data_IF_923590266279
#
_entry.id   IF_923590266279
#
_cell.length_a   1.000
_cell.length_b   1.000
_cell.length_c   1.000
_cell.angle_alpha   90.00
_cell.angle_beta   90.00
_cell.angle_gamma   90.00
#
_symmetry.space_group_name_H-M   'P 1'
#
loop_
_entity.id
_entity.type
_entity.pdbx_description
1 polymer ?
#
# COMPACT_ATOMS: atom_id res chain seq x y z
N UNK A 1 -3.62 -60.79 13.50
CA UNK A 1 -4.89 -61.43 12.86
C UNK A 1 -5.53 -60.36 12.30
N UNK A 2 -5.73 -60.68 10.78
CA UNK A 2 -5.30 -59.70 9.23
C UNK A 2 -7.13 -59.57 9.77
N UNK A 3 -7.63 -58.53 9.56
CA UNK A 3 -9.48 -58.34 9.45
C UNK A 3 -9.82 -58.24 8.57
N UNK A 4 -10.61 -58.89 8.29
CA UNK A 4 -11.60 -59.36 6.75
C UNK A 4 -12.45 -58.09 6.35
N UNK A 5 -11.62 -57.72 5.16
CA UNK A 5 -12.06 -56.44 3.85
C UNK A 5 -13.74 -56.78 3.71
N UNK A 6 -14.34 -56.18 4.35
CA UNK A 6 -16.34 -55.72 3.94
C UNK A 6 -15.81 -55.28 2.74
N UNK A 7 -16.76 -55.62 1.85
CA UNK A 7 -17.04 -54.36 0.63
C UNK A 7 -18.19 -53.84 1.58
N UNK A 8 -18.48 -52.39 1.10
CA UNK A 8 -19.11 -51.30 1.15
C UNK A 8 -20.00 -50.71 0.06
N UNK A 9 -19.31 -50.48 -0.49
CA UNK A 9 -19.77 -49.92 -2.25
C UNK A 9 -18.73 -49.15 -3.19
N UNK A 10 -19.23 -49.08 -4.27
CA UNK A 10 -18.54 -48.73 -5.51
C UNK A 10 -18.60 -46.88 -5.49
N UNK A 11 -17.29 -46.03 -5.56
CA UNK A 11 -17.06 -44.53 -6.26
C UNK A 11 -16.74 -44.95 -7.46
N UNK A 12 -16.85 -43.49 -8.55
CA UNK A 12 -16.47 -43.58 -9.64
C UNK A 12 -15.33 -41.76 -9.13
N UNK A 13 -14.36 -42.19 -9.71
CA UNK A 13 -13.18 -40.98 -9.56
C UNK A 13 -12.66 -40.90 -10.95
N UNK A 14 -13.50 -39.53 -11.96
CA UNK A 14 -12.77 -39.77 -13.27
C UNK A 14 -13.45 -40.89 -14.03
N UNK A 15 -13.01 -41.38 -14.64
CA UNK A 15 -13.23 -43.20 -15.66
C UNK A 15 -13.48 -44.48 -15.07
N UNK A 16 -12.90 -44.04 -13.65
CA UNK A 16 -12.50 -45.44 -12.93
C UNK A 16 -13.28 -45.91 -12.07
N UNK A 17 -13.48 -46.76 -11.34
CA UNK A 17 -14.20 -47.06 -9.97
C UNK A 17 -13.90 -48.08 -9.06
N UNK A 18 -13.51 -47.19 -8.11
CA UNK A 18 -12.74 -48.11 -6.73
C UNK A 18 -14.44 -48.56 -5.96
N UNK A 19 -13.56 -49.56 -5.09
CA UNK A 19 -14.85 -49.77 -4.31
C UNK A 19 -14.01 -49.64 -3.20
N UNK A 20 -14.95 -49.53 -2.32
CA UNK A 20 -14.83 -48.96 -0.96
C UNK A 20 -15.11 -50.37 0.06
N UNK A 21 -14.07 -50.44 0.78
CA UNK A 21 -13.90 -51.27 1.76
C UNK A 21 -13.39 -50.88 3.22
N UNK A 22 -14.43 -51.80 4.40
CA UNK A 22 -14.44 -51.54 5.65
C UNK A 22 -13.78 -52.52 6.54
N UNK A 23 -12.85 -52.05 7.21
CA UNK A 23 -12.53 -53.16 8.21
C UNK A 23 -12.71 -53.27 9.74
N UNK A 24 -13.12 -54.38 10.54
CA UNK A 24 -13.81 -54.43 11.48
C UNK A 24 -12.84 -53.29 12.71
N UNK A 25 -11.71 -52.80 12.45
CA UNK A 25 -11.05 -51.44 13.15
C UNK A 25 -11.01 -50.33 12.52
N UNK A 26 -11.32 -50.39 11.50
CA UNK A 26 -11.50 -48.84 10.24
C UNK A 26 -12.49 -48.89 9.85
N UNK A 27 -13.03 -47.44 9.49
CA UNK A 27 -14.47 -47.22 8.69
C UNK A 27 -13.91 -46.96 7.18
N UNK A 28 -14.58 -46.93 6.36
CA UNK A 28 -14.70 -47.39 5.11
C UNK A 28 -14.06 -46.18 4.28
N UNK A 29 -13.99 -44.72 5.31
CA UNK A 29 -13.03 -43.77 4.74
C UNK A 29 -12.96 -42.50 6.34
N UNK A 30 -11.71 -42.77 6.12
CA UNK A 30 -11.56 -41.56 7.41
C UNK A 30 -10.52 -40.63 7.05
N UNK A 31 -10.57 -39.37 7.91
CA UNK A 31 -10.39 -38.17 7.49
C UNK A 31 -8.52 -37.90 8.00
N UNK A 32 -7.43 -38.59 7.92
CA UNK A 32 -6.13 -38.52 8.44
C UNK A 32 -5.88 -37.22 8.11
N UNK A 33 -5.10 -36.65 8.85
CA UNK A 33 -4.20 -34.89 8.62
C UNK A 33 -2.67 -35.63 8.61
N UNK A 34 -2.08 -36.41 7.19
CA UNK A 34 -0.25 -36.41 7.47
C UNK A 34 -0.28 -35.62 6.98
N UNK A 35 1.11 -35.18 7.49
CA UNK A 35 2.09 -34.23 7.02
C UNK A 35 2.65 -34.58 5.49
N UNK A 36 2.27 -33.71 4.70
CA UNK A 36 2.77 -33.78 3.15
C UNK A 36 4.44 -33.98 2.63
N UNK A 37 4.96 -35.45 2.55
CA UNK A 37 6.08 -35.10 1.80
C UNK A 37 6.54 -34.35 0.89
N UNK A 38 7.87 -33.87 0.64
CA UNK A 38 7.87 -32.56 0.06
C UNK A 38 8.21 -33.42 -1.58
N UNK A 39 7.15 -32.70 -2.03
CA UNK A 39 6.56 -32.73 -3.56
C UNK A 39 7.91 -33.45 -4.45
N UNK A 40 7.77 -34.67 -5.18
CA UNK A 40 8.30 -35.07 -6.08
C UNK A 40 7.51 -35.13 -7.57
N UNK A 41 6.40 -34.61 -7.80
CA UNK A 41 5.65 -34.98 -9.21
C UNK A 41 4.54 -33.66 -9.46
N UNK A 42 5.00 -32.38 -9.47
CA UNK A 42 4.15 -31.32 -10.82
C UNK A 42 2.79 -30.75 -9.91
N UNK A 43 2.17 -30.13 -10.49
CA UNK A 43 1.30 -29.10 -10.02
C UNK A 43 -0.48 -29.55 -10.75
N UNK A 44 -1.30 -29.29 -9.99
CA UNK A 44 -2.71 -30.33 -10.23
C UNK A 44 -3.28 -29.24 -10.67
N UNK A 45 -4.17 -29.66 -12.06
CA UNK A 45 -4.96 -28.90 -12.73
C UNK A 45 -5.95 -29.00 -12.06
N UNK A 46 -6.23 -27.24 -11.83
CA UNK A 46 -7.39 -26.12 -10.98
C UNK A 46 -8.55 -25.90 -12.10
N UNK A 47 -9.87 -26.62 -12.54
CA UNK A 47 -10.81 -25.73 -12.96
C UNK A 47 -11.40 -24.81 -12.14
N UNK A 48 -11.23 -23.61 -12.68
CA UNK A 48 -11.46 -22.48 -12.14
C UNK A 48 -12.04 -21.60 -12.78
N UNK A 49 -13.55 -21.37 -12.63
CA UNK A 49 -14.59 -20.61 -13.26
C UNK A 49 -13.92 -18.73 -13.36
N UNK A 50 -14.25 -18.53 -14.37
CA UNK A 50 -14.18 -16.95 -15.08
C UNK A 50 -13.94 -15.57 -13.70
N UNK A 51 -13.33 -15.31 -13.19
CA UNK A 51 -14.08 -14.24 -12.39
C UNK A 51 -13.53 -12.79 -12.87
N UNK A 52 -14.74 -11.88 -12.65
CA UNK A 52 -13.99 -10.69 -12.83
C UNK A 52 -14.25 -9.59 -11.34
N UNK A 53 -12.88 -9.26 -11.51
CA UNK A 53 -12.67 -8.32 -10.19
C UNK A 53 -12.32 -6.85 -10.56
N UNK A 54 -12.46 -5.76 -9.99
CA UNK A 54 -12.97 -4.27 -9.99
C UNK A 54 -12.14 -3.72 -10.08
N UNK A 55 -10.74 -4.50 -10.49
CA UNK A 55 -9.13 -3.64 -10.31
C UNK A 55 -8.17 -4.24 -11.44
N UNK A 56 -7.75 -3.15 -12.04
CA UNK A 56 -6.98 -3.02 -12.96
C UNK A 56 -5.72 -2.73 -12.91
N UNK A 57 -5.07 -3.59 -11.88
CA UNK A 57 -3.83 -2.87 -10.94
C UNK A 57 -2.99 -4.33 -10.65
N UNK A 58 -1.78 -4.18 -11.14
CA UNK A 58 -0.82 -5.12 -11.07
C UNK A 58 -0.30 -5.49 -9.84
N UNK A 59 -1.08 -6.71 -8.96
CA UNK A 59 0.25 -7.44 -7.98
C UNK A 59 -0.90 -8.93 -7.86
N UNK A 60 -1.84 -9.17 -8.87
CA UNK A 60 -2.35 -10.32 -8.81
C UNK A 60 -3.27 -10.78 -10.02
N UNK A 61 -2.24 -11.17 -11.14
CA UNK A 61 -3.56 -11.49 -12.24
C UNK A 61 -4.52 -12.93 -11.96
N UNK A 62 -4.82 -13.82 -10.63
CA UNK A 62 -5.43 -14.40 -10.41
C UNK A 62 -5.47 -15.07 -9.50
N UNK A 63 -6.56 -15.14 -8.64
CA UNK A 63 -6.87 -15.80 -7.13
C UNK A 63 -6.22 -17.00 -7.13
N UNK A 64 -5.72 -17.96 -6.66
CA UNK A 64 -5.24 -18.85 -6.05
C UNK A 64 -5.70 -19.74 -5.66
N UNK A 65 -6.40 -19.68 -4.24
CA UNK A 65 -6.96 -20.37 -3.64
C UNK A 65 -8.48 -19.46 -3.32
N UNK A 66 -9.64 -19.59 -3.24
CA UNK A 66 -10.70 -18.64 -2.74
C UNK A 66 -10.10 -18.21 -1.01
N UNK A 67 -9.64 -16.88 -1.01
CA UNK A 67 -9.55 -16.30 -0.14
C UNK A 67 -7.96 -16.17 0.35
N UNK A 68 -7.13 -16.34 -0.97
CA UNK A 68 -5.84 -16.41 -0.90
C UNK A 68 -4.93 -15.71 -2.18
N UNK A 69 -3.83 -14.75 -1.33
CA UNK A 69 -2.72 -14.13 -1.81
C UNK A 69 -1.46 -14.47 -2.85
N UNK A 70 -1.55 -14.93 -3.90
CA UNK A 70 0.55 -14.82 -4.32
C UNK A 70 0.92 -13.84 -4.39
N UNK A 71 2.50 -13.50 -4.07
CA UNK A 71 3.01 -12.57 -3.48
C UNK A 71 3.90 -11.79 -4.93
N UNK A 72 3.89 -10.25 -4.74
CA UNK A 72 4.82 -9.52 -5.12
C UNK A 72 6.60 -9.33 -5.32
N UNK A 73 6.70 -9.05 -6.36
CA UNK A 73 8.20 -9.22 -6.21
C UNK A 73 8.91 -7.90 -5.14
N UNK A 74 10.07 -8.47 -4.18
CA UNK A 74 10.45 -7.50 -3.13
C UNK A 74 9.63 -7.49 -1.78
N UNK A 75 8.69 -9.05 -1.77
CA UNK A 75 7.71 -8.77 -0.42
C UNK A 75 8.86 -10.18 0.32
N UNK A 76 8.75 -9.96 1.34
CA UNK A 76 9.07 -10.46 3.03
C UNK A 76 8.34 -11.76 2.91
N UNK A 77 8.53 -12.52 2.17
CA UNK A 77 7.70 -13.72 2.26
C UNK A 77 7.17 -14.56 3.44
N UNK A 78 8.56 -14.50 4.46
CA UNK A 78 8.35 -15.39 5.60
C UNK A 78 7.42 -15.79 6.29
N UNK A 79 6.56 -14.89 6.27
CA UNK A 79 5.03 -15.05 7.17
C UNK A 79 3.67 -15.00 6.24
N UNK A 80 3.49 -16.34 5.62
CA UNK A 80 2.60 -16.43 4.78
C UNK A 80 0.94 -15.60 5.78
N UNK A 81 0.17 -15.48 4.52
CA UNK A 81 -1.08 -15.05 5.11
C UNK A 81 -1.13 -13.41 6.37
N UNK A 82 0.22 -13.19 5.83
CA UNK A 82 -0.02 -12.03 6.81
C UNK A 82 0.19 -10.22 5.73
N UNK A 83 0.22 -10.18 4.34
CA UNK A 83 0.13 -9.69 3.62
C UNK A 83 -1.14 -9.12 3.20
N UNK A 84 -1.76 -8.11 3.87
CA UNK A 84 -3.00 -7.07 3.36
C UNK A 84 -2.56 -6.68 1.72
N UNK A 85 -3.98 -6.78 1.23
CA UNK A 85 -3.64 -5.93 -0.13
C UNK A 85 -3.75 -4.35 -0.13
N UNK A 86 -2.16 -4.25 -0.75
CA UNK A 86 -2.31 -2.75 -0.70
C UNK A 86 -2.96 -2.05 -1.44
N UNK A 87 -3.15 -0.60 -0.67
CA UNK A 87 -3.42 0.53 -1.33
C UNK A 87 -3.45 0.14 -2.74
N UNK A 88 -4.48 0.73 -3.77
CA UNK A 88 -4.41 1.57 -4.95
C UNK A 88 -2.89 2.62 -4.86
N UNK A 89 -2.49 2.15 -5.82
CA UNK A 89 -1.19 3.04 -6.02
C UNK A 89 -1.03 4.10 -7.22
N UNK A 90 -0.80 5.21 -6.88
CA UNK A 90 -1.15 5.99 -8.17
C UNK A 90 0.04 7.03 -8.61
N UNK A 91 0.84 7.03 -9.40
CA UNK A 91 1.36 7.76 -9.74
C UNK A 91 0.92 9.42 -9.81
N UNK A 92 1.51 10.56 -9.23
CA UNK A 92 1.45 11.71 -9.10
C UNK A 92 2.16 12.61 -9.77
N UNK A 93 2.42 13.25 -10.85
CA UNK A 93 3.83 13.95 -11.67
C UNK A 93 3.69 15.36 -11.37
N UNK A 94 4.70 15.82 -10.64
CA UNK A 94 4.84 17.13 -10.26
C UNK A 94 5.60 17.95 -11.27
N UNK A 95 5.23 18.67 -11.43
CA UNK A 95 5.23 18.97 -13.19
C UNK A 95 6.14 20.41 -12.88
N UNK A 96 7.67 20.41 -13.19
CA UNK A 96 8.34 21.67 -13.25
C UNK A 96 9.43 21.54 -11.61
N UNK A 97 9.29 20.33 -11.29
CA UNK A 97 9.92 20.28 -9.70
C UNK A 97 11.29 19.87 -10.03
N UNK A 98 12.32 20.33 -9.52
CA UNK A 98 13.39 20.39 -9.48
C UNK A 98 14.25 19.80 -8.64
N UNK A 99 13.18 18.78 -7.63
CA UNK A 99 13.57 17.95 -5.92
C UNK A 99 12.43 17.14 -5.93
N UNK A 100 12.96 15.94 -5.26
CA UNK A 100 11.90 15.05 -4.86
C UNK A 100 11.34 16.01 -3.13
N UNK A 101 9.86 15.04 -3.05
CA UNK A 101 9.70 16.27 -2.18
C UNK A 101 10.23 15.26 -0.57
N UNK A 102 10.62 16.67 0.23
CA UNK A 102 11.42 16.34 1.19
C UNK A 102 10.17 16.11 2.80
N UNK A 103 9.16 16.87 2.69
CA UNK A 103 7.98 16.29 3.26
C UNK A 103 7.28 16.56 2.74
N UNK A 104 5.62 16.03 3.34
CA UNK A 104 4.27 15.96 3.27
C UNK A 104 3.36 16.12 4.41
N UNK A 105 2.42 17.30 4.26
CA UNK A 105 1.52 17.05 5.05
C UNK A 105 -0.14 17.59 4.94
N UNK A 106 -0.75 17.36 5.26
CA UNK A 106 -2.54 17.74 5.16
C UNK A 106 -2.57 18.81 5.90
N UNK A 107 -3.29 20.04 5.02
CA UNK A 107 -3.77 21.38 5.68
C UNK A 107 -4.64 21.88 4.37
N UNK A 108 -6.15 22.64 5.51
CA UNK A 108 -6.86 23.57 4.35
C UNK A 108 -7.55 22.28 3.37
N UNK A 109 -7.72 21.28 3.62
CA UNK A 109 -7.95 19.67 2.87
C UNK A 109 -7.84 19.39 1.84
N UNK A 110 -5.98 19.97 1.81
CA UNK A 110 -4.76 19.30 0.83
C UNK A 110 -3.99 18.64 1.16
N UNK A 111 -3.42 17.77 0.53
CA UNK A 111 -1.90 17.22 0.58
C UNK A 111 -0.95 18.31 0.14
N UNK A 112 -0.05 18.61 0.93
CA UNK A 112 0.84 19.29 0.57
C UNK A 112 2.21 18.86 0.29
N UNK A 113 2.91 18.97 -0.31
CA UNK A 113 4.29 18.43 -1.03
C UNK A 113 5.64 19.40 -0.70
N UNK A 114 6.49 19.61 0.26
CA UNK A 114 7.74 20.29 0.11
C UNK A 114 8.64 19.88 -0.94
N UNK A 115 9.14 20.58 -1.67
CA UNK A 115 10.14 20.05 -2.83
C UNK A 115 11.35 21.13 -3.42
N UNK A 116 12.06 21.50 -2.23
CA UNK A 116 13.16 21.86 -2.05
C UNK A 116 12.69 23.47 -2.26
N UNK A 117 12.49 24.40 -3.71
CA UNK A 117 12.24 25.59 -3.99
C UNK A 117 10.72 25.77 -3.99
N UNK A 118 10.27 24.67 -4.34
CA UNK A 118 8.76 24.65 -4.71
C UNK A 118 8.23 24.27 -3.35
N UNK A 119 6.99 24.45 -3.45
CA UNK A 119 5.75 23.67 -2.49
C UNK A 119 4.41 23.34 -3.73
N UNK A 120 3.98 22.06 -3.61
CA UNK A 120 2.71 21.90 -4.65
C UNK A 120 1.77 21.25 -3.18
N UNK A 121 0.73 21.58 -3.76
CA UNK A 121 -0.84 21.13 -3.50
C UNK A 121 -1.06 20.24 -4.14
N UNK A 122 -2.03 18.95 -3.59
CA UNK A 122 -2.75 17.84 -4.02
C UNK A 122 -4.08 17.67 -3.58
N UNK A 123 -4.82 18.12 -4.67
CA UNK A 123 -6.71 18.05 -4.78
C UNK A 123 -6.52 16.13 -4.09
N UNK A 124 -7.27 15.82 -2.87
CA UNK A 124 -7.73 14.56 -2.51
C UNK A 124 -8.93 14.24 -2.78
N UNK A 125 -9.91 15.41 -4.26
CA UNK A 125 -10.89 14.84 -4.80
C UNK A 125 -10.52 14.40 -6.04
N UNK A 126 -9.72 14.52 -6.70
CA UNK A 126 -9.42 14.34 -8.09
C UNK A 126 -7.74 14.58 -8.28
N UNK A 127 -6.98 14.16 -7.92
CA UNK A 127 -5.59 13.87 -7.20
C UNK A 127 -5.12 14.70 -8.37
N UNK A 128 -5.28 16.07 -8.38
CA UNK A 128 -4.93 17.50 -9.34
C UNK A 128 -3.98 17.81 -8.06
N UNK A 129 -2.64 18.21 -8.97
CA UNK A 129 -1.59 19.09 -8.55
C UNK A 129 -1.44 20.70 -8.93
N UNK A 130 -1.12 21.25 -7.96
CA UNK A 130 -0.73 22.80 -8.51
C UNK A 130 0.69 23.25 -7.68
N UNK A 131 1.58 24.15 -8.44
CA UNK A 131 2.41 24.86 -7.44
C UNK A 131 1.96 26.03 -6.96
N UNK A 132 2.00 25.62 -5.35
CA UNK A 132 1.25 26.87 -5.08
C UNK A 132 2.43 28.03 -4.33
N UNK A 133 3.47 27.83 -3.80
CA UNK A 133 4.99 28.27 -3.73
C UNK A 133 5.95 28.23 -4.75
N UNK A 134 6.68 29.51 -4.58
CA UNK A 134 8.07 29.29 -5.45
C UNK A 134 8.23 30.43 -4.44
N UNK A 135 9.50 29.83 -4.09
CA UNK A 135 10.83 30.69 -3.20
C UNK A 135 11.53 31.20 -3.68
N UNK A 136 11.52 31.72 -4.84
CA UNK A 136 12.66 32.09 -6.13
C UNK A 136 13.47 31.85 -5.78
N UNK A 137 14.30 31.78 -7.03
CA UNK A 137 16.18 31.44 -7.53
C UNK A 137 16.96 32.27 -6.56
N UNK A 138 16.71 32.29 -5.68
CA UNK A 138 17.98 32.64 -4.24
C UNK A 138 18.54 31.92 -3.45
N UNK A 139 18.05 30.56 -3.77
CA UNK A 139 18.31 29.24 -3.20
C UNK A 139 17.84 28.85 -1.75
N UNK A 140 16.43 29.79 -1.66
CA UNK A 140 15.90 29.20 -0.75
C UNK A 140 15.23 28.29 -0.87
N UNK A 141 15.10 26.78 0.01
CA UNK A 141 14.89 25.48 -0.06
C UNK A 141 14.11 25.34 0.92
N UNK A 142 12.81 24.78 0.91
CA UNK A 142 11.76 24.28 2.21
C UNK A 142 12.54 23.38 2.39
N UNK A 143 12.17 22.99 4.02
CA UNK A 143 13.03 22.25 4.63
C UNK A 143 11.99 21.13 5.30
N UNK A 144 11.12 21.47 6.44
CA UNK A 144 9.95 21.15 6.65
C UNK A 144 8.88 22.02 6.83
N UNK A 145 7.53 21.28 6.97
CA UNK A 145 6.50 21.73 6.63
C UNK A 145 5.36 20.19 7.57
N UNK A 146 3.94 21.07 8.16
CA UNK A 146 3.42 20.28 9.07
C UNK A 146 2.06 21.60 9.10
N UNK A 147 0.53 20.62 9.54
CA UNK A 147 -0.16 21.06 9.56
C UNK A 147 -0.38 22.39 11.37
N UNK A 148 -0.81 24.01 11.50
CA UNK A 148 -1.16 24.33 12.26
C UNK A 148 -2.46 23.90 12.84
N UNK A 149 -2.37 24.43 14.02
CA UNK A 149 -3.95 24.75 14.94
C UNK A 149 -4.93 24.98 13.85
N UNK A 150 -5.22 26.09 13.31
CA UNK A 150 -6.61 26.69 12.76
C UNK A 150 -6.67 25.86 11.33
N UNK A 151 -6.12 24.81 10.86
CA UNK A 151 -5.88 24.52 9.64
C UNK A 151 -4.94 24.51 8.87
N UNK A 152 -4.28 26.00 9.27
CA UNK A 152 -3.26 26.76 8.37
C UNK A 152 -1.97 25.69 7.78
N UNK A 153 -1.07 25.74 6.94
CA UNK A 153 -0.20 25.11 6.84
C UNK A 153 1.14 25.67 6.61
N UNK A 154 2.54 25.52 7.35
CA UNK A 154 3.45 25.92 7.94
C UNK A 154 4.55 25.32 7.05
N UNK A 155 5.02 26.03 6.37
CA UNK A 155 6.70 25.78 5.71
C UNK A 155 7.45 26.46 6.32
N UNK A 156 8.76 25.49 6.99
CA UNK A 156 10.13 26.44 7.02
C UNK A 156 11.11 26.14 5.99
N UNK A 157 11.82 27.03 5.87
CA UNK A 157 13.36 27.23 4.62
C UNK A 157 14.42 26.95 5.62
N UNK A 158 15.32 27.15 4.62
CA UNK A 158 17.14 26.80 5.29
C UNK A 158 17.20 28.35 5.13
N UNK A 159 16.73 29.50 5.05
CA UNK A 159 17.37 30.60 5.20
C UNK A 159 17.06 31.09 7.25
N UNK A 160 18.47 32.41 7.19
CA UNK A 160 18.85 32.25 9.15
C UNK A 160 17.22 33.45 8.85
N UNK A 161 16.97 33.73 8.39
CA UNK A 161 15.64 35.15 8.79
C UNK A 161 14.37 34.68 8.21
N UNK A 162 13.24 35.13 8.37
CA UNK A 162 12.04 35.12 7.70
C UNK A 162 11.64 33.18 7.31
N UNK A 163 12.31 32.49 8.15
CA UNK A 163 12.53 31.03 7.50
C UNK A 163 10.91 30.49 7.40
N UNK A 164 9.98 30.95 8.54
CA UNK A 164 8.48 30.56 8.48
C UNK A 164 7.48 31.15 7.62
N UNK A 165 6.99 30.53 6.93
CA UNK A 165 6.09 30.31 5.76
C UNK A 165 4.78 29.99 6.30
N UNK A 166 3.32 30.51 6.10
CA UNK A 166 2.17 29.88 6.38
C UNK A 166 1.49 29.95 5.45
N UNK A 167 0.76 29.07 4.68
CA UNK A 167 -0.56 29.20 3.82
C UNK A 167 -1.86 29.24 4.70
N UNK A 168 -2.22 30.45 4.09
CA UNK A 168 -4.05 30.42 5.39
C UNK A 168 -4.95 30.48 4.35
N UNK A 169 -4.80 30.38 3.17
CA UNK A 169 -5.96 30.30 2.42
C UNK A 169 -5.61 29.71 1.02
N UNK A 170 -7.02 28.71 0.37
CA UNK A 170 -6.78 28.66 -1.44
C UNK A 170 -6.99 29.43 -2.43
N UNK A 171 -6.54 29.65 -3.23
CA UNK A 171 -7.05 30.61 -4.14
C UNK A 171 -5.89 30.83 -5.35
N UNK A 172 -6.39 31.60 -6.90
CA UNK A 172 -5.41 31.66 -7.73
C UNK A 172 -4.88 33.24 -7.97
N UNK A 173 -3.53 33.23 -7.25
CA UNK A 173 -2.88 31.53 -6.34
C UNK A 173 -2.99 32.20 -5.00
N UNK A 174 -3.07 30.73 -4.44
CA UNK A 174 -2.55 30.64 -3.01
C UNK A 174 -2.44 32.09 -1.89
N UNK A 175 -3.08 32.06 -0.83
CA UNK A 175 -2.02 33.12 -0.08
C UNK A 175 -1.24 32.91 0.84
N UNK A 176 0.00 32.84 0.70
CA UNK A 176 1.21 32.66 1.36
C UNK A 176 1.47 34.00 2.49
N UNK A 177 1.54 34.10 3.59
CA UNK A 177 2.17 34.88 5.02
C UNK A 177 3.58 34.55 4.78
N UNK A 178 4.87 35.41 5.10
CA UNK A 178 5.80 35.16 5.59
C UNK A 178 6.26 35.94 6.81
N UNK A 179 6.70 35.11 7.78
CA UNK A 179 7.77 35.64 9.03
C UNK A 179 8.31 36.93 8.80
N UNK A 180 7.73 37.82 9.80
CA UNK A 180 8.34 39.40 10.04
C UNK A 180 9.81 39.03 10.21
N UNK A 181 10.83 40.14 9.15
CA UNK A 181 11.96 40.37 9.66
C UNK A 181 12.44 40.17 10.94
N UNK A 182 13.88 39.92 11.32
CA UNK A 182 14.06 39.90 12.51
C UNK A 182 13.86 38.99 13.70
N UNK A 183 12.91 38.17 13.03
CA UNK A 183 11.97 36.98 14.12
C UNK A 183 12.86 35.60 13.42
N UNK A 184 13.61 35.28 14.31
CA UNK A 184 14.99 34.71 14.00
C UNK A 184 13.81 33.14 14.26
N UNK A 185 14.29 31.88 13.66
CA UNK A 185 13.71 30.48 14.28
C UNK A 185 14.42 30.04 15.32
N UNK A 186 13.79 29.84 16.69
CA UNK A 186 14.43 29.66 18.28
C UNK A 186 13.93 28.28 17.88
N UNK A 187 15.03 27.45 17.80
CA UNK A 187 14.98 26.03 18.23
C UNK A 187 15.06 25.83 19.86
N UNK A 188 13.70 25.44 20.70
CA UNK A 188 13.93 25.43 22.19
C UNK A 188 14.91 24.07 22.21
N UNK A 189 15.65 24.80 22.76
CA UNK A 189 17.59 23.90 22.73
C UNK A 189 16.69 22.55 23.34
N UNK A 190 17.47 21.42 22.65
CA UNK A 190 17.11 20.14 23.05
C UNK A 190 17.33 20.11 24.76
N UNK A 191 17.14 19.86 25.72
CA UNK A 191 17.80 19.88 26.82
C UNK A 191 18.57 18.41 27.13
#
# INVERSE_FOLDING_TARGET
>A
MVSKLQHVGTVKIGSESYLLAKTDDRQAWQKEYLHEPPWSEGLPSILSEAQETWHQGGLKSKQGIPGTTEYGQNTDARFPFRILPGPAVTNVTLTSSIANPTRIFEALGYIWLVCGRYVYRVDPSDDSVVQSKDFGAGGTLGVDGMRWEDNTGLVTTDDADQSLWEVTAIDTPDVWAQAESGVKPYRLAAG
#
